data_IF_823011313631
#
_entry.id   IF_823011313631
#
_cell.length_a   1.000
_cell.length_b   1.000
_cell.length_c   1.000
_cell.angle_alpha   90.00
_cell.angle_beta   90.00
_cell.angle_gamma   90.00
#
_symmetry.space_group_name_H-M   'P 1'
#
loop_
_entity.id
_entity.type
_entity.pdbx_description
1 polymer ?
#
# COMPACT_ATOMS: atom_id res chain seq x y z
N UNK A 1 2.89 -31.21 -19.58
CA UNK A 1 2.59 -30.61 -20.37
C UNK A 1 0.89 -29.59 -19.45
N UNK A 2 -0.23 -30.82 -20.34
CA UNK A 2 -1.79 -30.27 -19.69
C UNK A 2 -2.07 -30.92 -18.29
N UNK A 3 -0.82 -31.60 -17.63
CA UNK A 3 -1.51 -32.23 -16.25
C UNK A 3 -0.76 -31.40 -15.20
N UNK A 4 0.38 -30.82 -15.87
CA UNK A 4 1.36 -29.52 -14.98
C UNK A 4 0.35 -28.31 -15.08
N UNK A 5 -0.04 -27.81 -15.95
CA UNK A 5 -1.08 -26.54 -15.97
C UNK A 5 -2.43 -26.88 -15.10
N UNK A 6 -2.85 -27.87 -15.03
CA UNK A 6 -3.88 -28.42 -14.33
C UNK A 6 -3.43 -27.99 -12.95
N UNK A 7 -2.17 -28.78 -12.20
CA UNK A 7 -2.11 -28.50 -11.19
C UNK A 7 -1.76 -26.88 -10.69
N UNK A 8 -0.80 -26.16 -11.33
CA UNK A 8 -0.96 -25.18 -11.29
C UNK A 8 -2.06 -24.29 -11.09
N UNK A 9 -2.85 -24.22 -12.25
CA UNK A 9 -4.08 -23.62 -11.90
C UNK A 9 -5.22 -23.92 -10.86
N UNK A 10 -5.09 -25.35 -10.41
CA UNK A 10 -5.25 -25.81 -8.74
C UNK A 10 -4.80 -24.98 -7.72
N UNK A 11 -3.47 -25.15 -7.52
CA UNK A 11 -2.32 -24.09 -6.77
C UNK A 11 -2.74 -22.98 -6.73
N UNK A 12 -2.86 -22.00 -7.74
CA UNK A 12 -3.48 -20.92 -7.83
C UNK A 12 -4.72 -20.47 -7.34
N UNK A 13 -5.95 -21.45 -7.74
CA UNK A 13 -7.01 -21.40 -6.87
C UNK A 13 -7.17 -21.76 -5.72
N UNK A 14 -6.10 -22.26 -4.81
CA UNK A 14 -6.22 -22.67 -3.71
C UNK A 14 -5.45 -21.87 -3.03
N UNK A 15 -4.31 -20.95 -3.42
CA UNK A 15 -3.89 -19.57 -2.62
C UNK A 15 -4.58 -18.35 -2.88
N UNK A 16 -5.28 -18.34 -3.92
CA UNK A 16 -6.85 -17.60 -4.16
C UNK A 16 -7.88 -17.47 -2.60
N UNK A 17 -8.14 -18.76 -2.58
CA UNK A 17 -8.96 -19.31 -1.52
C UNK A 17 -8.56 -19.12 -0.38
N UNK A 18 -7.11 -19.46 -0.13
CA UNK A 18 -6.66 -19.03 1.08
C UNK A 18 -6.24 -17.57 1.97
N UNK A 19 -6.11 -16.97 0.63
CA UNK A 19 -5.87 -15.92 0.56
C UNK A 19 -7.04 -14.83 1.13
N UNK A 20 -8.07 -15.27 0.67
CA UNK A 20 -9.43 -14.68 0.96
C UNK A 20 -9.60 -14.80 2.43
N UNK A 21 -9.82 -16.32 3.05
CA UNK A 21 -10.20 -16.55 3.63
C UNK A 21 -8.97 -15.83 4.79
N UNK A 22 -8.04 -16.10 5.34
CA UNK A 22 -6.96 -15.12 5.81
C UNK A 22 -7.01 -13.47 6.29
N UNK A 23 -7.59 -13.42 5.65
CA UNK A 23 -8.53 -11.69 5.51
C UNK A 23 -9.34 -11.68 6.69
N UNK A 24 -10.41 -12.36 5.63
CA UNK A 24 -11.51 -12.50 6.54
C UNK A 24 -12.15 -13.18 7.55
N UNK A 25 -11.15 -14.08 7.75
CA UNK A 25 -10.79 -14.56 9.53
C UNK A 25 -10.56 -13.83 10.41
N UNK A 26 -9.19 -13.31 10.22
CA UNK A 26 -8.48 -11.89 10.93
C UNK A 26 -9.22 -10.60 10.78
N UNK A 27 -10.13 -10.30 10.24
CA UNK A 27 -10.65 -8.94 10.00
C UNK A 27 -11.29 -8.88 11.52
N UNK A 28 -10.78 -8.20 12.08
CA UNK A 28 -11.82 -7.55 14.07
C UNK A 28 -13.22 -7.28 13.59
N UNK A 29 -13.88 -7.78 14.44
CA UNK A 29 -15.62 -7.80 14.56
C UNK A 29 -15.74 -6.06 14.52
N UNK A 30 -15.44 -5.30 15.18
CA UNK A 30 -15.30 -3.61 14.35
C UNK A 30 -14.55 -3.18 12.95
N UNK A 31 -14.05 -3.92 12.52
CA UNK A 31 -13.95 -3.82 10.66
C UNK A 31 -12.78 -3.16 10.63
N UNK A 32 -11.47 -3.19 11.34
CA UNK A 32 -10.14 -3.05 11.71
C UNK A 32 -9.62 -4.44 10.93
N UNK A 33 -8.65 -4.47 9.89
CA UNK A 33 -7.23 -5.45 9.68
C UNK A 33 -6.12 -5.37 10.47
N UNK A 34 -5.92 -6.48 11.34
CA UNK A 34 -4.32 -6.38 11.89
C UNK A 34 -3.32 -6.57 10.86
N UNK A 35 -1.91 -6.31 11.22
CA UNK A 35 -1.44 -6.14 9.94
C UNK A 35 -0.68 -7.96 9.97
N UNK A 36 -0.44 -8.64 10.98
CA UNK A 36 -0.15 -9.81 11.12
C UNK A 36 -0.66 -10.71 12.39
N UNK A 37 -1.69 -11.60 12.22
CA UNK A 37 -2.61 -11.77 13.13
C UNK A 37 -1.56 -12.47 14.16
N UNK A 38 -0.25 -13.17 13.83
CA UNK A 38 0.57 -14.12 14.64
C UNK A 38 1.41 -13.46 14.98
N UNK A 39 2.06 -12.08 15.08
CA UNK A 39 2.91 -11.48 15.08
C UNK A 39 2.46 -10.34 15.54
N UNK A 40 3.38 -10.42 17.14
CA UNK A 40 2.73 -10.14 18.22
C UNK A 40 2.98 -8.27 18.10
N UNK A 41 4.09 -7.60 17.80
CA UNK A 41 4.14 -6.45 17.40
C UNK A 41 3.53 -6.17 16.12
N UNK A 42 2.74 -6.85 15.85
CA UNK A 42 1.72 -6.77 14.38
C UNK A 42 0.94 -6.63 14.45
N UNK A 43 0.14 -6.98 15.90
CA UNK A 43 -1.97 -7.19 16.29
C UNK A 43 -2.15 -5.52 16.00
N UNK A 44 -1.47 -4.52 15.81
CA UNK A 44 -2.34 -3.82 15.38
C UNK A 44 -2.86 -3.19 14.01
N UNK A 45 -3.65 -2.25 13.65
CA UNK A 45 -4.51 -1.92 12.35
C UNK A 45 -3.56 -0.52 12.24
N UNK A 46 -2.79 -0.67 10.92
CA UNK A 46 -2.32 0.54 10.12
C UNK A 46 -3.50 0.91 9.27
N UNK A 47 -3.37 1.92 8.75
CA UNK A 47 -4.50 2.61 8.23
C UNK A 47 -3.93 2.01 6.88
N UNK A 48 -2.68 1.70 6.36
CA UNK A 48 -2.05 2.02 4.88
C UNK A 48 -2.61 0.50 4.58
N UNK A 49 -1.62 -0.92 5.58
CA UNK A 49 -2.14 -2.03 5.12
C UNK A 49 -3.49 -2.16 5.22
N UNK A 50 -4.19 -1.91 5.78
CA UNK A 50 -6.11 -2.15 6.04
C UNK A 50 -6.53 -1.16 4.91
N UNK A 51 -6.17 -0.44 4.17
CA UNK A 51 -6.65 0.49 2.58
C UNK A 51 -6.08 -0.73 1.65
N UNK A 52 -5.05 -0.97 1.63
CA UNK A 52 -4.62 -1.96 0.67
C UNK A 52 -5.37 -3.15 0.97
N UNK A 53 -5.64 -4.24 1.99
CA UNK A 53 -6.42 -5.37 2.20
C UNK A 53 -8.05 -4.87 1.87
N UNK A 54 -8.80 -3.77 2.27
CA UNK A 54 -9.52 -3.65 1.82
C UNK A 54 -10.13 -3.34 0.54
N UNK A 55 -9.21 -3.02 -0.19
CA UNK A 55 -9.48 -2.92 -1.77
C UNK A 55 -9.05 -4.14 -2.51
N UNK A 56 -8.15 -5.28 -2.41
CA UNK A 56 -8.49 -6.30 -1.99
C UNK A 56 -9.69 -6.79 -1.53
N UNK A 57 -9.99 -6.79 -0.63
CA UNK A 57 -11.77 -7.29 -0.61
C UNK A 57 -12.37 -7.03 -1.68
N UNK A 58 -12.28 -5.44 -1.77
CA UNK A 58 -13.38 -4.97 -2.95
C UNK A 58 -13.39 -5.61 -4.45
N UNK A 59 -12.16 -5.93 -4.44
CA UNK A 59 -11.99 -6.57 -6.11
C UNK A 59 -12.00 -8.04 -6.00
N UNK A 60 -12.28 -8.86 -4.97
CA UNK A 60 -12.57 -9.92 -5.15
C UNK A 60 -14.10 -10.25 -4.93
N UNK A 61 -14.79 -9.12 -4.78
CA UNK A 61 -16.53 -9.28 -4.56
C UNK A 61 -16.80 -8.95 -3.46
N UNK A 62 -16.01 -9.14 -1.82
CA UNK A 62 -16.31 -9.01 -0.55
C UNK A 62 -16.35 -7.65 -0.37
N UNK A 63 -17.42 -7.19 -0.94
CA UNK A 63 -17.55 -5.68 -0.81
C UNK A 63 -17.62 -5.02 1.55
N UNK A 64 -18.61 -6.09 1.52
CA UNK A 64 -18.69 -5.83 2.65
C UNK A 64 -17.60 -5.70 3.77
N UNK A 65 -16.62 -6.41 3.34
CA UNK A 65 -15.76 -6.71 4.38
C UNK A 65 -14.81 -5.34 3.94
N UNK A 66 -14.68 -4.91 3.16
CA UNK A 66 -14.08 -3.59 2.10
C UNK A 66 -14.89 -2.49 3.28
N UNK A 67 -16.25 -2.40 3.27
CA UNK A 67 -17.10 -1.70 3.44
C UNK A 67 -17.25 -1.55 5.31
N UNK A 68 -16.76 -2.28 5.95
CA UNK A 68 -16.90 -2.20 7.29
C UNK A 68 -15.20 -1.80 7.91
N UNK A 69 -13.99 -1.83 6.99
CA UNK A 69 -12.87 -1.27 7.06
C UNK A 69 -12.96 -0.14 7.34
N UNK A 70 -13.68 0.41 5.83
CA UNK A 70 -13.88 2.07 5.71
C UNK A 70 -15.11 2.76 7.20
N UNK A 71 -15.73 2.13 7.59
CA UNK A 71 -16.25 2.57 8.93
C UNK A 71 -15.89 2.47 9.88
N UNK A 72 -15.05 2.01 10.41
CA UNK A 72 -13.96 1.58 10.77
C UNK A 72 -13.20 2.87 11.21
N UNK A 73 -12.15 2.98 9.95
CA UNK A 73 -11.58 4.41 10.16
C UNK A 73 -12.23 5.77 9.99
N UNK A 74 -13.37 5.66 9.52
CA UNK A 74 -14.55 6.92 9.71
C UNK A 74 -14.36 7.26 11.19
N UNK A 75 -14.93 6.06 12.00
CA UNK A 75 -15.54 6.03 13.71
C UNK A 75 -14.05 6.47 13.82
N UNK A 76 -13.02 6.01 14.34
CA UNK A 76 -11.35 5.81 14.70
C UNK A 76 -11.04 7.74 14.62
N UNK A 77 -11.11 8.07 12.90
CA UNK A 77 -11.02 9.33 12.43
C UNK A 77 -11.44 10.64 13.47
N UNK A 78 -13.37 10.25 13.87
CA UNK A 78 -14.12 10.87 14.18
C UNK A 78 -13.51 11.45 15.97
N UNK A 79 -13.30 10.31 16.12
CA UNK A 79 -13.09 10.29 17.42
C UNK A 79 -11.77 10.98 18.07
N UNK A 80 -10.94 11.27 17.02
CA UNK A 80 -9.78 11.99 17.13
C UNK A 80 -9.89 13.52 16.59
N UNK A 81 -11.20 14.43 16.26
CA UNK A 81 -11.46 15.48 15.13
C UNK A 81 -10.74 16.62 16.28
N UNK A 82 -11.12 16.53 17.84
CA UNK A 82 -10.80 17.61 18.70
C UNK A 82 -8.99 17.81 18.06
N UNK A 83 -8.36 16.45 18.11
CA UNK A 83 -6.85 16.86 17.79
C UNK A 83 -6.24 17.81 16.99
N UNK A 84 -7.02 16.99 15.41
CA UNK A 84 -6.94 18.12 14.50
C UNK A 84 -7.23 19.22 13.95
N UNK A 85 -8.03 19.53 15.59
CA UNK A 85 -8.68 20.70 15.70
C UNK A 85 -7.44 21.79 16.62
N UNK A 86 -7.12 21.16 17.52
CA UNK A 86 -5.86 21.30 18.13
C UNK A 86 -4.39 21.63 17.72
N UNK A 87 -4.30 20.80 16.40
CA UNK A 87 -2.72 20.83 15.74
C UNK A 87 -3.19 21.70 14.70
N UNK A 88 -4.31 22.33 14.31
CA UNK A 88 -4.43 23.20 13.49
C UNK A 88 -3.60 24.47 14.35
N UNK A 89 -4.72 24.79 15.40
CA UNK A 89 -4.64 25.93 16.47
C UNK A 89 -3.21 26.66 16.20
N UNK A 90 -2.06 25.28 16.57
CA UNK A 90 -0.82 25.33 16.56
C UNK A 90 -0.14 25.61 15.79
N UNK A 91 -0.47 24.86 14.41
CA UNK A 91 0.56 25.57 13.12
C UNK A 91 -0.33 26.40 13.07
N UNK A 92 -1.05 27.42 13.16
CA UNK A 92 -1.70 28.79 12.93
C UNK A 92 -0.75 29.75 13.57
N UNK A 93 -0.92 29.16 14.77
CA UNK A 93 0.10 30.43 15.86
C UNK A 93 1.17 30.17 15.96
N UNK A 94 1.77 29.53 14.41
CA UNK A 94 3.88 29.29 15.08
C UNK A 94 3.69 28.44 16.04
N UNK A 95 3.38 27.77 16.99
CA UNK A 95 3.86 26.95 17.70
C UNK A 95 4.68 26.05 17.62
N UNK A 96 5.56 25.53 18.14
CA UNK A 96 6.21 24.28 18.37
C UNK A 96 5.11 23.00 18.43
N UNK A 97 5.26 21.90 17.34
CA UNK A 97 4.79 20.60 17.38
C UNK A 97 5.74 19.46 18.02
N UNK A 98 4.63 18.75 18.60
CA UNK A 98 5.29 17.51 18.86
C UNK A 98 5.01 16.37 18.36
N UNK A 99 5.35 15.31 18.57
CA UNK A 99 5.07 13.73 17.98
C UNK A 99 3.28 13.58 18.61
N UNK A 100 3.24 14.14 19.47
CA UNK A 100 2.11 13.36 20.51
C UNK A 100 0.73 14.79 19.83
N UNK A 101 1.60 15.25 19.25
CA UNK A 101 0.15 16.13 18.34
C UNK A 101 -0.23 15.88 17.05
N UNK A 102 0.55 14.74 16.69
CA UNK A 102 -0.53 13.99 15.21
C UNK A 102 -0.88 13.27 15.90
N UNK A 103 -1.80 12.75 14.55
CA UNK A 103 -2.25 11.07 14.69
C UNK A 103 -1.62 10.22 14.21
N UNK A 104 -1.63 8.94 14.95
CA UNK A 104 -0.82 8.02 14.29
C UNK A 104 -1.10 7.24 13.27
N UNK A 105 0.12 6.18 13.31
CA UNK A 105 0.37 5.69 12.06
C UNK A 105 -0.81 4.10 12.44
N UNK A 106 -0.94 4.31 13.01
CA UNK A 106 -1.38 2.62 13.77
C UNK A 106 -2.23 2.87 14.86
N UNK A 107 -3.46 1.65 14.98
CA UNK A 107 -4.45 1.67 16.19
C UNK A 107 -4.47 0.54 16.56
N UNK A 108 -5.13 0.49 17.90
CA UNK A 108 -5.98 -0.77 18.41
C UNK A 108 -7.00 -1.14 17.56
N UNK A 109 -7.06 -2.64 17.98
CA UNK A 109 -8.27 -2.96 16.73
C UNK A 109 -9.30 -2.58 16.82
N UNK A 110 -9.67 -1.18 17.65
CA UNK A 110 -10.76 -1.15 18.45
C UNK A 110 -11.14 0.81 18.29
N UNK A 111 -9.97 0.88 17.30
CA UNK A 111 -9.43 2.70 16.97
C UNK A 111 -8.86 3.30 17.79
N UNK A 112 -8.28 2.72 19.07
CA UNK A 112 -7.80 3.57 19.87
C UNK A 112 -6.08 4.09 19.42
N UNK A 113 -5.62 4.96 19.78
CA UNK A 113 -4.06 5.15 19.88
C UNK A 113 -3.80 4.46 20.99
N UNK A 114 -2.39 4.08 20.78
CA UNK A 114 -1.30 3.47 21.67
C UNK A 114 -0.06 4.70 22.16
N UNK A 115 0.00 4.38 23.56
CA UNK A 115 1.00 4.92 24.14
C UNK A 115 2.20 3.86 24.23
N UNK A 116 2.82 4.17 23.13
CA UNK A 116 4.10 3.70 23.00
C UNK A 116 5.11 4.55 22.00
N UNK A 117 6.43 3.96 22.36
CA UNK A 117 7.67 4.63 21.25
C UNK A 117 7.93 4.38 19.62
N UNK A 118 6.62 4.01 19.08
CA UNK A 118 6.58 3.88 18.14
C UNK A 118 6.40 4.87 16.62
N UNK A 119 7.33 4.92 15.74
CA UNK A 119 7.74 6.14 15.15
C UNK A 119 5.92 6.26 14.17
N UNK A 120 5.76 7.19 15.36
CA UNK A 120 4.44 7.06 15.01
C UNK A 120 3.55 8.13 13.84
N UNK A 121 4.27 9.11 13.77
CA UNK A 121 3.44 9.87 12.70
C UNK A 121 4.07 9.91 11.28
N UNK A 122 2.84 9.27 10.91
CA UNK A 122 2.80 8.83 9.49
C UNK A 122 1.69 8.91 8.39
N UNK A 123 1.73 9.85 7.12
CA UNK A 123 0.88 10.47 7.14
C UNK A 123 -0.13 9.43 5.63
N UNK A 124 0.78 9.02 4.87
CA UNK A 124 0.38 7.31 3.64
C UNK A 124 -0.77 6.92 4.05
N UNK A 125 -1.07 6.39 5.32
CA UNK A 125 -2.18 5.96 5.49
C UNK A 125 -3.71 6.68 5.63
N UNK A 126 -3.56 7.84 5.62
CA UNK A 126 -4.35 8.66 5.52
C UNK A 126 -4.62 8.75 4.04
N UNK A 127 -3.84 9.48 3.07
CA UNK A 127 -4.19 9.21 1.84
C UNK A 127 -4.65 7.90 1.40
N UNK A 128 -3.92 7.19 2.05
CA UNK A 128 -4.54 5.68 1.35
C UNK A 128 -5.83 5.06 1.53
N UNK A 129 -6.55 5.27 2.58
CA UNK A 129 -7.55 5.30 3.21
C UNK A 129 -8.73 6.25 2.43
N UNK A 130 -7.94 7.62 2.17
CA UNK A 130 -9.29 8.50 1.10
C UNK A 130 -8.83 7.72 -0.15
N UNK A 131 -8.27 7.12 -0.59
CA UNK A 131 -7.89 6.90 -2.08
C UNK A 131 -8.81 5.38 -2.28
N UNK A 132 -8.81 4.61 -0.99
CA UNK A 132 -9.74 3.34 -0.97
C UNK A 132 -10.90 3.48 -0.94
N UNK A 133 -11.73 4.24 -0.07
CA UNK A 133 -12.78 4.94 0.11
C UNK A 133 -13.35 5.18 -1.54
N UNK A 134 -12.37 6.25 -2.58
CA UNK A 134 -12.82 6.54 -3.54
C UNK A 134 -13.11 5.52 -4.54
N UNK A 135 -12.16 4.51 -4.31
CA UNK A 135 -12.52 3.22 -5.65
C UNK A 135 -13.62 2.35 -5.25
N UNK A 136 -14.01 2.50 -3.96
CA UNK A 136 -14.79 1.59 -3.23
C UNK A 136 -16.31 2.51 -3.25
N UNK A 137 -16.51 3.44 -3.17
CA UNK A 137 -17.67 4.28 -4.54
C UNK A 137 -17.83 4.36 -5.85
N UNK A 138 -16.61 4.83 -6.20
CA UNK A 138 -16.69 4.39 -7.74
C UNK A 138 -16.78 2.74 -8.54
N UNK A 139 -16.72 1.77 -7.64
CA UNK A 139 -16.99 0.58 -7.46
C UNK A 139 -18.63 0.27 -7.78
N UNK A 140 -19.40 0.91 -6.47
CA UNK A 140 -20.09 0.16 -5.79
C UNK A 140 -21.48 1.35 -5.90
N UNK A 141 -21.19 2.83 -6.05
CA UNK A 141 -21.99 3.55 -6.05
C UNK A 141 -23.14 3.66 -4.80
N UNK A 142 -22.43 2.85 -3.99
CA UNK A 142 -22.70 3.22 -2.35
C UNK A 142 -22.95 4.67 -1.55
N UNK A 143 -23.99 5.50 -2.36
CA UNK A 143 -24.02 6.98 -1.56
C UNK A 143 -24.39 6.72 0.02
N UNK A 144 -25.40 5.85 0.48
CA UNK A 144 -25.57 5.96 1.81
C UNK A 144 -24.40 5.42 2.75
N UNK A 145 -23.76 4.38 2.38
CA UNK A 145 -22.16 4.85 2.72
C UNK A 145 -20.98 5.77 2.66
N UNK A 146 -20.99 6.78 1.60
CA UNK A 146 -20.31 8.04 1.30
C UNK A 146 -21.12 9.15 2.50
N UNK A 147 -22.38 9.10 2.51
CA UNK A 147 -22.68 10.22 3.34
C UNK A 147 -22.38 9.61 5.01
N UNK A 148 -22.28 8.44 5.20
CA UNK A 148 -21.93 7.95 6.60
C UNK A 148 -20.51 8.28 7.15
N UNK A 149 -19.86 8.48 6.19
CA UNK A 149 -18.05 8.32 6.19
C UNK A 149 -17.57 9.86 5.79
N UNK A 150 -18.65 10.71 4.89
CA UNK A 150 -17.80 12.05 4.66
C UNK A 150 -17.63 12.68 6.00
N UNK A 151 -18.03 12.88 7.63
CA UNK A 151 -17.51 13.58 8.17
C UNK A 151 -15.41 13.38 8.32
N UNK A 152 -15.30 11.57 8.56
CA UNK A 152 -13.96 11.06 8.22
C UNK A 152 -13.17 11.58 7.66
N UNK A 153 -14.09 11.64 6.04
CA UNK A 153 -13.11 12.20 4.95
C UNK A 153 -12.80 13.74 5.17
N UNK A 154 -13.82 14.71 5.54
CA UNK A 154 -13.08 16.38 5.63
C UNK A 154 -12.13 16.22 7.34
N UNK A 155 -12.45 15.68 7.96
CA UNK A 155 -11.07 15.60 9.06
C UNK A 155 -10.48 14.95 8.28
N UNK A 156 -9.92 13.49 7.19
CA UNK A 156 -8.73 13.43 6.56
C UNK A 156 -8.44 14.41 5.52
N UNK A 157 -9.04 15.55 4.48
CA UNK A 157 -8.69 15.96 4.07
C UNK A 157 -7.36 17.49 4.50
N UNK A 158 -8.76 17.76 5.94
CA UNK A 158 -8.11 18.57 6.98
C UNK A 158 -6.80 18.34 7.35
N UNK A 159 -6.67 17.17 7.86
CA UNK A 159 -5.49 16.48 8.34
C UNK A 159 -4.43 16.60 7.18
N UNK A 160 -4.72 15.87 6.18
CA UNK A 160 -3.72 16.08 5.41
C UNK A 160 -2.98 17.72 4.18
N UNK A 161 -3.77 18.37 4.56
CA UNK A 161 -4.12 19.67 3.88
C UNK A 161 -2.49 20.29 4.85
N UNK A 162 -2.67 20.80 6.25
CA UNK A 162 -1.99 20.78 7.35
C UNK A 162 -0.85 20.50 7.74
N UNK A 163 -0.88 18.93 7.13
CA UNK A 163 0.59 18.26 7.27
C UNK A 163 1.16 17.58 6.37
N UNK A 164 1.09 17.63 4.81
CA UNK A 164 1.41 17.19 4.03
C UNK A 164 3.08 17.93 3.50
N UNK A 165 3.33 18.70 4.12
CA UNK A 165 4.93 19.37 3.78
C UNK A 165 5.90 19.28 5.32
N UNK A 166 4.97 18.45 6.08
CA UNK A 166 5.65 18.18 7.56
C UNK A 166 6.67 17.14 7.29
N UNK A 167 8.13 16.96 7.42
CA UNK A 167 8.60 15.68 7.57
C UNK A 167 7.77 14.59 8.89
N UNK A 168 8.16 13.50 8.38
CA UNK A 168 7.01 12.53 8.58
C UNK A 168 8.00 10.95 8.55
N UNK A 169 7.95 9.86 9.22
CA UNK A 169 8.55 8.70 9.02
C UNK A 169 7.47 8.31 7.42
N UNK A 170 8.93 7.59 7.06
CA UNK A 170 7.95 6.71 5.51
C UNK A 170 7.27 5.54 6.21
N UNK A 171 6.63 4.79 4.87
CA UNK A 171 5.75 3.20 5.03
C UNK A 171 6.63 2.44 5.25
N UNK A 172 8.30 2.68 6.03
CA UNK A 172 9.13 1.77 6.45
C UNK A 172 9.30 2.15 8.12
N UNK A 173 8.56 3.27 8.39
CA UNK A 173 9.23 3.26 10.14
C UNK A 173 10.14 4.18 10.25
N UNK A 174 10.50 4.67 8.99
CA UNK A 174 12.08 5.12 9.03
C UNK A 174 12.00 6.54 8.60
N UNK A 175 13.25 7.35 8.94
CA UNK A 175 13.89 8.49 8.56
C UNK A 175 12.15 10.32 8.82
N UNK A 176 12.20 9.71 10.22
CA UNK A 176 10.98 10.84 10.48
C UNK A 176 11.27 12.06 10.04
N UNK A 177 12.19 12.57 10.10
CA UNK A 177 13.14 14.19 9.44
C UNK A 177 12.95 14.01 8.30
N UNK A 178 12.47 13.34 7.42
CA UNK A 178 12.59 13.80 5.82
C UNK A 178 10.99 13.61 5.22
N UNK A 179 11.11 14.05 3.99
CA UNK A 179 9.97 14.33 3.13
C UNK A 179 10.14 13.00 1.94
N UNK A 180 8.67 12.28 2.10
CA UNK A 180 9.23 11.10 1.12
C UNK A 180 8.40 11.24 -0.11
N UNK A 181 8.40 10.53 -1.39
CA UNK A 181 8.01 11.10 -2.30
C UNK A 181 7.34 10.06 -2.43
N UNK A 182 6.70 8.92 -1.79
CA UNK A 182 6.16 7.72 -2.27
C UNK A 182 5.04 8.30 -0.87
N UNK A 183 5.28 8.33 0.18
CA UNK A 183 4.01 8.90 1.19
C UNK A 183 3.08 10.41 0.39
N UNK A 184 4.21 11.00 -0.46
CA UNK A 184 3.32 11.99 -1.14
C UNK A 184 2.28 12.05 -2.27
N UNK A 185 2.68 10.52 -2.76
CA UNK A 185 1.73 9.45 -3.40
C UNK A 185 0.65 9.34 -2.65
N UNK A 186 0.93 9.14 -1.61
CA UNK A 186 -0.52 8.48 -0.90
C UNK A 186 -0.92 9.59 -0.90
N UNK A 187 -0.82 10.43 -0.73
CA UNK A 187 -1.71 12.39 -0.08
C UNK A 187 -2.12 12.70 -1.34
N UNK A 188 -1.64 12.36 -2.58
CA UNK A 188 -1.84 12.69 -3.82
C UNK A 188 -3.29 12.16 -4.10
N UNK A 189 -3.11 10.76 -3.96
CA UNK A 189 -4.07 9.75 -4.66
C UNK A 189 -5.34 9.86 -3.89
N UNK A 190 -4.72 10.07 -2.55
CA UNK A 190 -6.21 10.30 -1.41
C UNK A 190 -7.08 11.53 -1.23
N UNK A 191 -6.67 12.59 -2.14
CA UNK A 191 -7.29 13.90 -2.35
C UNK A 191 -7.75 14.25 -3.48
N UNK A 192 -6.87 13.39 -5.05
CA UNK A 192 -7.82 13.91 -5.69
C UNK A 192 -8.85 12.72 -5.77
N UNK A 193 -8.61 11.36 -4.93
CA UNK A 193 -9.86 10.44 -5.10
C UNK A 193 -11.27 11.56 -4.48
N UNK A 194 -10.78 12.14 -3.04
CA UNK A 194 -11.86 12.83 -2.33
C UNK A 194 -12.43 13.77 -3.06
N UNK A 195 -11.72 14.57 -3.75
CA UNK A 195 -12.19 15.44 -4.47
C UNK A 195 -13.18 15.28 -5.77
N UNK A 196 -13.45 13.87 -5.97
CA UNK A 196 -14.17 13.82 -7.28
C UNK A 196 -15.44 13.39 -6.24
N UNK A 197 -15.74 13.14 -5.14
CA UNK A 197 -16.96 12.25 -4.37
C UNK A 197 -17.96 13.34 -3.89
N UNK A 198 -17.73 14.83 -4.07
CA UNK A 198 -18.43 15.60 -3.65
C UNK A 198 -17.99 17.11 -4.06
N UNK A 199 -19.41 17.81 -4.27
CA UNK A 199 -19.04 18.85 -5.07
C UNK A 199 -19.25 20.50 -4.02
N UNK A 200 -18.80 20.20 -3.25
CA UNK A 200 -18.85 21.59 -1.85
C UNK A 200 -16.89 21.74 -1.82
N UNK A 201 -16.99 23.04 -0.83
CA UNK A 201 -15.63 23.53 -0.52
C UNK A 201 -14.52 22.77 0.33
N UNK A 202 -15.02 21.71 0.78
CA UNK A 202 -13.72 20.74 1.45
C UNK A 202 -13.21 19.95 0.20
N UNK A 203 -14.27 19.19 -0.51
CA UNK A 203 -13.68 18.81 -1.31
C UNK A 203 -13.09 19.24 -2.35
N UNK A 204 -13.53 20.57 -2.56
CA UNK A 204 -12.86 21.78 -3.55
C UNK A 204 -11.44 21.60 -3.20
N UNK A 205 -10.86 21.97 -1.83
CA UNK A 205 -9.64 22.48 -1.32
C UNK A 205 -8.83 20.89 -1.39
N UNK A 206 -9.62 19.68 -0.95
CA UNK A 206 -8.69 18.63 -1.82
C UNK A 206 -8.21 18.32 -3.22
N UNK A 207 -8.80 19.03 -3.49
CA UNK A 207 -8.32 18.78 -5.65
C UNK A 207 -7.50 19.96 -5.67
N UNK A 208 -7.91 21.12 -4.66
CA UNK A 208 -6.42 22.01 -4.98
C UNK A 208 -5.52 21.76 -4.43
N UNK A 209 -5.09 20.93 -3.44
CA UNK A 209 -4.64 20.73 -2.38
C UNK A 209 -3.64 19.31 -3.32
N UNK A 210 -4.43 18.28 -3.72
CA UNK A 210 -3.54 17.02 -4.78
C UNK A 210 -3.28 18.05 -6.04
N UNK A 211 -3.28 19.00 -6.52
CA UNK A 211 -2.65 19.67 -7.27
C UNK A 211 -1.09 20.33 -7.19
N UNK A 212 -1.39 20.89 -5.92
CA UNK A 212 0.15 21.59 -5.50
C UNK A 212 1.03 20.14 -4.82
N UNK A 213 0.71 19.40 -4.40
CA UNK A 213 1.23 17.93 -4.21
C UNK A 213 1.90 17.45 -5.40
N UNK A 214 1.25 17.42 -5.86
CA UNK A 214 2.02 17.03 -7.59
C UNK A 214 2.74 17.80 -7.93
N UNK A 215 2.67 19.23 -8.06
CA UNK A 215 3.75 20.11 -8.79
C UNK A 215 4.64 20.43 -8.10
N UNK A 216 4.42 19.49 -6.48
CA UNK A 216 5.93 19.58 -5.78
C UNK A 216 6.58 18.13 -6.10
N UNK A 217 5.84 17.03 -6.18
CA UNK A 217 6.40 15.81 -6.46
C UNK A 217 7.62 16.26 -7.69
N UNK A 218 6.88 17.02 -9.00
CA UNK A 218 7.04 16.99 -9.78
C UNK A 218 8.57 17.57 -10.48
N UNK A 219 8.41 18.78 -9.31
CA UNK A 219 9.31 19.85 -9.11
C UNK A 219 11.24 19.71 -8.18
N UNK A 220 10.66 18.08 -7.78
CA UNK A 220 11.96 17.35 -7.44
C UNK A 220 12.27 16.08 -7.98
N UNK A 221 11.98 15.86 -9.46
CA UNK A 221 12.63 14.88 -10.55
C UNK A 221 14.00 15.01 -10.61
N UNK A 222 15.18 14.24 -10.15
CA UNK A 222 16.39 14.06 -9.82
C UNK A 222 16.76 13.09 -11.48
N UNK A 223 17.71 13.50 -12.04
CA UNK A 223 18.81 12.67 -13.06
C UNK A 223 17.33 11.81 -13.76
N UNK A 224 16.27 12.57 -14.33
CA UNK A 224 14.68 12.11 -14.61
C UNK A 224 14.30 11.63 -14.51
N UNK A 225 14.24 11.49 -13.18
CA UNK A 225 13.70 9.76 -12.22
C UNK A 225 13.06 10.79 -10.66
N UNK A 226 12.27 9.72 -10.25
CA UNK A 226 11.74 10.19 -8.76
C UNK A 226 12.82 9.36 -8.11
N UNK A 227 12.67 9.90 -6.54
CA UNK A 227 13.80 9.48 -5.99
C UNK A 227 12.81 9.61 -4.17
N UNK A 228 13.75 8.76 -3.24
CA UNK A 228 12.93 8.37 -2.14
C UNK A 228 12.25 9.22 -0.93
N UNK A 229 13.39 10.59 -0.81
CA UNK A 229 13.36 11.52 -0.29
C UNK A 229 13.15 12.85 -1.55
N UNK A 230 12.58 13.93 -1.07
CA UNK A 230 12.88 14.80 -1.50
C UNK A 230 13.96 15.86 -1.10
N UNK A 231 14.92 16.16 -2.25
CA UNK A 231 16.21 16.60 -2.29
C UNK A 231 17.37 15.47 -2.32
N UNK A 232 17.07 14.10 -2.39
CA UNK A 232 18.07 13.61 -2.09
C UNK A 232 18.07 12.16 -3.44
N UNK A 233 19.02 11.44 -3.46
CA UNK A 233 19.17 10.77 -4.75
C UNK A 233 18.79 9.00 -4.53
N UNK A 234 18.65 8.58 -3.08
CA UNK A 234 18.41 7.66 -2.72
C UNK A 234 16.91 6.71 -3.41
N UNK A 235 16.66 5.75 -3.16
CA UNK A 235 15.63 4.66 -4.52
C UNK A 235 15.15 3.94 -3.56
N UNK A 236 13.42 3.84 -3.42
CA UNK A 236 12.76 2.81 -3.04
C UNK A 236 11.92 2.39 -3.64
N UNK A 237 11.14 0.87 -3.41
CA UNK A 237 10.31 0.30 -4.56
C UNK A 237 8.51 0.92 -4.18
N UNK A 238 9.10 1.22 -2.93
CA UNK A 238 7.22 2.69 -3.21
C UNK A 238 7.46 3.29 -3.89
N UNK A 239 7.96 3.98 -4.61
CA UNK A 239 8.46 5.07 -5.61
C UNK A 239 6.89 4.10 -6.88
N UNK A 240 6.75 3.23 -6.91
CA UNK A 240 6.19 2.81 -7.85
C UNK A 240 4.73 3.14 -7.15
N UNK A 241 3.97 3.36 -6.20
CA UNK A 241 3.07 4.03 -5.63
C UNK A 241 2.63 5.43 -6.80
N UNK A 242 4.03 6.10 -7.15
CA UNK A 242 3.45 7.22 -7.79
C UNK A 242 3.20 7.10 -8.71
N UNK A 243 3.14 5.88 -9.99
CA UNK A 243 2.27 5.43 -10.91
C UNK A 243 1.07 4.69 -10.53
N UNK A 244 1.03 3.47 -9.47
CA UNK A 244 0.27 2.73 -9.15
C UNK A 244 0.25 2.28 -7.54
N UNK A 245 -1.23 2.79 -7.25
CA UNK A 245 -2.69 3.07 -7.81
C UNK A 245 -2.96 4.73 -7.75
N UNK A 246 -1.60 5.39 -7.06
CA UNK A 246 -2.42 6.89 -6.63
C UNK A 246 -2.37 7.71 -8.28
N UNK A 247 -1.53 7.05 -9.19
CA UNK A 247 -1.79 7.96 -10.27
C UNK A 247 -1.20 9.22 -10.24
N UNK A 248 0.03 9.38 -9.91
CA UNK A 248 1.05 11.14 -9.89
C UNK A 248 0.72 11.02 -11.35
N UNK A 249 1.70 10.57 -11.75
CA UNK A 249 2.25 10.08 -13.15
C UNK A 249 1.53 8.89 -13.96
N UNK A 250 1.45 8.99 -15.50
CA UNK A 250 1.01 7.52 -16.03
C UNK A 250 2.18 6.96 -16.33
N UNK A 251 2.18 5.45 -15.73
CA UNK A 251 3.06 4.71 -15.88
C UNK A 251 4.55 4.83 -17.69
N UNK A 252 4.00 5.48 -18.28
CA UNK A 252 4.68 5.32 -19.79
C UNK A 252 5.27 6.53 -19.75
N UNK A 253 4.92 7.49 -18.52
CA UNK A 253 5.76 9.03 -18.19
C UNK A 253 7.36 8.75 -18.11
N UNK A 254 8.36 9.42 -18.50
CA UNK A 254 9.78 9.49 -19.09
C UNK A 254 10.12 9.32 -17.70
N UNK A 255 9.54 9.54 -16.46
CA UNK A 255 10.65 9.82 -15.31
C UNK A 255 9.87 8.75 -14.47
N UNK A 256 8.71 8.09 -14.84
CA UNK A 256 8.38 6.70 -13.76
C UNK A 256 9.11 5.79 -15.17
N UNK A 257 9.33 5.75 -15.70
CA UNK A 257 9.80 4.82 -16.58
C UNK A 257 11.33 4.72 -16.31
N UNK A 258 11.95 5.64 -15.86
CA UNK A 258 13.37 5.82 -15.57
C UNK A 258 13.57 5.02 -14.29
N UNK A 259 12.75 5.73 -13.45
CA UNK A 259 12.50 5.09 -11.80
C UNK A 259 12.08 3.55 -11.73
N UNK A 260 11.40 3.03 -12.85
CA UNK A 260 11.28 1.60 -12.93
C UNK A 260 12.73 0.57 -13.36
N UNK A 261 13.61 1.65 -13.93
CA UNK A 261 14.69 0.93 -14.81
C UNK A 261 15.58 0.89 -12.97
N UNK A 262 15.76 1.60 -12.43
CA UNK A 262 16.57 1.72 -11.53
C UNK A 262 15.70 0.52 -10.33
N UNK A 263 15.10 0.96 -10.23
CA UNK A 263 14.33 -0.32 -9.14
C UNK A 263 14.91 -1.58 -10.03
N UNK A 264 14.29 -1.94 -11.28
CA UNK A 264 15.05 -3.27 -11.66
C UNK A 264 16.21 -3.61 -11.33
N UNK A 265 17.19 -2.73 -12.47
CA UNK A 265 18.41 -2.75 -11.56
C UNK A 265 19.03 -2.53 -10.09
N UNK A 266 18.73 -2.19 -9.27
CA UNK A 266 19.30 -2.16 -7.81
C UNK A 266 18.03 -3.00 -6.74
N UNK A 267 16.66 -3.24 -6.93
CA UNK A 267 16.45 -3.37 -6.34
C UNK A 267 15.20 -5.16 -6.56
N UNK A 268 15.36 -5.30 -7.84
CA UNK A 268 14.60 -6.82 -8.59
C UNK A 268 16.01 -8.15 -8.29
N UNK A 269 15.97 -8.69 -7.29
CA UNK A 269 16.26 -9.79 -7.44
C UNK A 269 16.57 -10.95 -8.56
N UNK A 270 17.69 -11.71 -9.31
CA UNK A 270 17.42 -12.30 -10.46
C UNK A 270 16.34 -13.72 -10.09
N UNK A 271 15.36 -13.94 -10.58
CA UNK A 271 14.39 -14.96 -10.68
C UNK A 271 13.02 -14.50 -9.96
N UNK A 272 12.87 -13.35 -9.48
CA UNK A 272 12.09 -12.17 -8.86
C UNK A 272 11.78 -12.05 -7.79
N UNK A 273 11.11 -11.16 -6.75
CA UNK A 273 11.30 -10.70 -5.61
C UNK A 273 12.33 -9.26 -5.49
N UNK A 274 11.30 -8.40 -4.98
CA UNK A 274 11.45 -6.91 -4.94
C UNK A 274 11.80 -6.54 -3.84
N UNK A 275 13.28 -6.43 -3.32
CA UNK A 275 14.08 -5.41 -1.84
C UNK A 275 12.86 -3.83 -1.73
N UNK A 276 12.97 -3.80 -0.08
CA UNK A 276 12.40 -2.18 -0.38
C UNK A 276 13.03 -1.22 -0.74
N UNK A 277 14.81 -1.56 -0.13
CA UNK A 277 15.76 -0.32 -0.45
C UNK A 277 17.13 -1.31 -0.13
N UNK A 278 18.28 -0.11 -0.74
CA UNK A 278 19.68 -1.15 -1.28
C UNK A 278 20.28 -1.52 0.16
N UNK A 279 19.87 -0.65 1.10
CA UNK A 279 20.77 -0.39 2.24
C UNK A 279 19.93 -1.40 3.32
N UNK A 280 19.10 -1.90 3.06
CA UNK A 280 17.70 -2.16 3.94
C UNK A 280 18.67 -3.17 5.00
N UNK A 281 18.45 -3.41 6.54
CA UNK A 281 19.05 -4.30 7.14
C UNK A 281 17.61 -4.97 8.01
N UNK A 282 16.47 -4.68 7.43
CA UNK A 282 15.32 -5.47 8.22
C UNK A 282 15.36 -7.38 7.34
N UNK A 283 15.18 -7.71 8.75
CA UNK A 283 15.43 -9.10 8.64
C UNK A 283 16.20 -9.86 7.43
N UNK A 284 17.47 -8.63 7.60
CA UNK A 284 18.86 -8.95 6.64
C UNK A 284 18.33 -8.35 5.07
N UNK A 285 17.38 -7.44 4.62
CA UNK A 285 17.09 -7.02 3.81
C UNK A 285 16.97 -8.18 2.47
N UNK A 286 15.56 -8.22 2.92
CA UNK A 286 14.91 -9.42 2.58
C UNK A 286 13.83 -9.13 1.13
N UNK A 287 12.88 -10.03 0.37
CA UNK A 287 12.57 -9.64 -0.81
C UNK A 287 10.74 -10.15 -0.10
N UNK A 288 10.45 -8.67 -0.78
CA UNK A 288 8.89 -8.52 -0.12
C UNK A 288 8.04 -9.43 -1.25
N UNK A 289 6.74 -9.53 -0.65
CA UNK A 289 5.53 -10.32 -1.66
C UNK A 289 4.77 -9.11 -1.91
N UNK A 290 4.67 -7.95 -0.94
CA UNK A 290 4.13 -7.10 -1.26
C UNK A 290 4.69 -6.08 -2.95
N UNK A 291 6.08 -5.71 -2.60
CA UNK A 291 6.64 -4.94 -3.53
C UNK A 291 6.69 -5.75 -4.79
N UNK A 292 6.71 -7.35 -4.69
CA UNK A 292 6.86 -8.01 -5.82
C UNK A 292 5.32 -7.91 -6.63
N UNK A 293 4.23 -7.75 -5.87
CA UNK A 293 3.31 -7.99 -6.50
C UNK A 293 2.85 -6.55 -6.91
N UNK A 294 3.42 -5.13 -6.12
CA UNK A 294 3.21 -4.09 -7.18
C UNK A 294 3.90 -3.56 -8.19
N UNK A 295 5.66 -4.11 -8.59
CA UNK A 295 6.10 -4.34 -9.80
C UNK A 295 5.38 -4.99 -10.42
N UNK A 296 4.74 -6.03 -10.47
CA UNK A 296 3.91 -6.91 -11.49
C UNK A 296 2.88 -6.00 -11.59
N UNK A 297 1.74 -4.96 -10.43
CA UNK A 297 0.79 -4.67 -10.59
C UNK A 297 1.25 -3.00 -11.71
N UNK A 298 2.31 -2.40 -11.86
CA UNK A 298 3.01 -1.90 -12.70
C UNK A 298 3.37 -2.06 -13.77
N UNK A 299 3.46 -3.48 -14.47
CA UNK A 299 3.79 -4.26 -15.25
C UNK A 299 2.42 -4.24 -15.75
N UNK A 300 1.83 -4.73 -15.82
CA UNK A 300 0.49 -4.68 -15.87
C UNK A 300 0.02 -3.39 -16.83
N UNK A 301 -0.15 -2.49 -15.98
CA UNK A 301 -0.38 -1.41 -16.53
C UNK A 301 0.69 -0.93 -17.71
N UNK A 302 2.15 -1.34 -17.43
CA UNK A 302 2.55 -0.57 -18.91
C UNK A 302 2.98 -2.21 -19.97
N UNK A 303 1.70 -2.86 -19.65
CA UNK A 303 1.98 -3.54 -21.28
C UNK A 303 2.73 -4.76 -21.32
N UNK A 304 3.57 -4.99 -20.20
CA UNK A 304 4.44 -5.99 -19.29
C UNK A 304 3.94 -7.17 -19.29
N UNK A 305 3.02 -7.77 -19.72
CA UNK A 305 2.59 -8.83 -19.13
C UNK A 305 3.03 -9.95 -18.75
N UNK A 306 3.94 -10.36 -19.50
CA UNK A 306 4.74 -11.50 -19.31
C UNK A 306 5.78 -11.24 -17.91
N UNK A 307 6.05 -10.51 -17.99
CA UNK A 307 7.13 -10.20 -17.12
C UNK A 307 6.02 -9.87 -15.43
N UNK A 308 4.82 -9.43 -15.20
CA UNK A 308 4.15 -9.63 -14.41
C UNK A 308 3.50 -10.53 -14.05
N UNK A 309 3.38 -11.85 -15.07
CA UNK A 309 3.05 -13.34 -14.45
C UNK A 309 4.20 -13.73 -13.90
N UNK A 310 5.16 -13.86 -14.35
CA UNK A 310 6.52 -14.44 -14.02
C UNK A 310 6.79 -14.31 -12.03
N UNK A 311 6.75 -12.38 -11.97
CA UNK A 311 6.86 -12.22 -11.02
C UNK A 311 5.58 -12.67 -9.89
N UNK A 312 4.06 -12.75 -10.64
CA UNK A 312 2.93 -13.39 -10.20
C UNK A 312 3.94 -14.76 -9.05
N UNK A 313 4.05 -15.81 -10.57
CA UNK A 313 4.33 -16.88 -10.04
C UNK A 313 5.97 -17.36 -9.01
N UNK A 314 6.49 -16.24 -9.22
CA UNK A 314 7.43 -15.79 -7.91
C UNK A 314 6.73 -15.64 -6.88
N UNK A 315 5.55 -15.03 -6.57
CA UNK A 315 5.01 -14.42 -5.22
C UNK A 315 4.83 -15.68 -4.63
N UNK A 316 3.53 -16.57 -5.63
CA UNK A 316 2.96 -18.15 -5.45
C UNK A 316 3.70 -19.20 -4.85
N UNK A 317 5.11 -19.30 -5.15
CA UNK A 317 5.95 -19.53 -5.06
C UNK A 317 6.41 -19.70 -3.30
N UNK A 318 5.90 -18.44 -2.91
CA UNK A 318 6.49 -18.48 -1.41
C UNK A 318 5.46 -18.94 -0.37
N UNK A 319 4.33 -19.11 -0.61
CA UNK A 319 3.39 -19.56 0.24
C UNK A 319 3.91 -20.65 0.85
N UNK A 320 3.66 -21.08 2.22
CA UNK A 320 3.86 -22.47 3.03
C UNK A 320 2.75 -23.58 2.93
N UNK A 321 2.92 -24.43 3.45
CA UNK A 321 1.86 -25.26 3.29
C UNK A 321 0.63 -24.83 3.53
N UNK A 322 0.39 -24.37 4.44
CA UNK A 322 -1.45 -23.88 4.94
C UNK A 322 -1.45 -22.26 3.33
N UNK A 323 -0.84 -22.01 2.52
CA UNK A 323 -0.80 -20.97 1.52
C UNK A 323 -0.70 -19.67 2.27
N UNK A 324 -0.32 -19.39 3.42
CA UNK A 324 -0.25 -18.47 3.83
C UNK A 324 1.42 -17.31 3.41
N UNK A 325 1.30 -15.98 2.95
CA UNK A 325 1.94 -15.60 2.46
C UNK A 325 3.01 -14.77 3.74
N UNK A 326 4.20 -14.87 3.83
CA UNK A 326 5.13 -14.00 4.45
C UNK A 326 4.95 -12.32 4.17
N UNK A 327 5.79 -11.26 5.03
CA UNK A 327 5.91 -10.01 4.47
C UNK A 327 7.26 -10.32 3.38
N UNK A 328 8.17 -11.32 4.02
CA UNK A 328 9.33 -11.36 3.28
C UNK A 328 9.99 -12.64 2.95
N UNK A 329 10.45 -13.09 2.18
CA UNK A 329 11.88 -13.82 2.13
C UNK A 329 13.22 -13.58 2.21
N UNK A 330 13.89 -14.60 2.65
CA UNK A 330 15.40 -13.91 2.69
C UNK A 330 15.80 -14.77 1.10
N UNK A 331 16.81 -13.68 0.66
CA UNK A 331 17.21 -13.97 -0.49
C UNK A 331 18.64 -14.18 -0.44
N UNK A 332 19.43 -14.48 -1.90
CA UNK A 332 20.59 -14.60 -1.81
C UNK A 332 21.65 -14.02 -1.13
N UNK A 333 20.56 -12.64 -1.37
CA UNK A 333 22.12 -11.81 -0.80
C UNK A 333 21.94 -11.16 0.64
N UNK A 334 20.99 -11.87 1.65
CA UNK A 334 20.25 -11.06 2.74
C UNK A 334 21.35 -11.30 3.17
N UNK A 335 21.98 -10.56 4.60
CA UNK A 335 22.41 -10.51 5.53
C UNK A 335 22.21 -11.25 6.85
N UNK A 336 22.68 -12.72 6.53
CA UNK A 336 22.36 -13.65 8.00
C UNK A 336 22.72 -12.73 8.74
N UNK A 337 23.83 -11.94 9.20
CA UNK A 337 23.90 -11.26 10.75
C UNK A 337 22.97 -10.60 11.11
N UNK A 338 22.33 -9.85 10.22
CA UNK A 338 21.26 -8.96 10.83
C UNK A 338 20.31 -9.92 10.60
N UNK A 339 19.53 -10.87 9.92
CA UNK A 339 18.82 -12.29 10.29
C UNK A 339 18.21 -12.19 11.10
N UNK A 340 19.55 -12.79 11.93
CA UNK A 340 19.53 -13.58 13.37
C UNK A 340 19.50 -12.69 14.01
N UNK A 341 19.57 -11.20 14.30
CA UNK A 341 19.59 -10.50 14.85
C UNK A 341 18.08 -9.97 15.31
N UNK A 342 17.19 -9.93 13.98
CA UNK A 342 15.82 -9.52 13.79
C UNK A 342 14.90 -10.43 14.41
N UNK A 343 15.74 -11.87 13.99
CA UNK A 343 15.22 -13.31 14.68
C UNK A 343 15.18 -13.16 16.09
N UNK A 344 15.90 -12.92 17.18
CA UNK A 344 16.47 -12.92 18.18
C UNK A 344 15.33 -11.74 18.69
N UNK A 345 14.79 -10.82 18.36
CA UNK A 345 14.36 -9.69 18.70
C UNK A 345 12.87 -9.89 18.93
N UNK A 346 12.45 -10.19 17.62
CA UNK A 346 11.08 -10.46 17.49
C UNK A 346 9.98 -11.57 16.63
N UNK A 347 11.56 -12.77 16.66
CA UNK A 347 10.77 -13.94 15.90
C UNK A 347 10.97 -14.24 14.65
N UNK A 348 10.28 -15.33 13.73
CA UNK A 348 10.54 -15.18 12.88
C UNK A 348 9.71 -14.40 11.73
N UNK A 349 10.02 -14.12 10.67
CA UNK A 349 9.20 -12.95 9.71
C UNK A 349 7.48 -13.21 9.91
N UNK A 350 6.76 -12.32 9.86
CA UNK A 350 5.39 -12.17 10.08
C UNK A 350 4.85 -13.06 9.20
N UNK A 351 4.16 -13.84 9.53
CA UNK A 351 3.21 -15.03 8.44
C UNK A 351 2.25 -15.54 9.24
N UNK A 352 0.67 -15.57 8.66
CA UNK A 352 0.85 -14.43 7.36
C UNK A 352 0.66 -13.37 7.57
N UNK A 353 1.19 -12.28 6.06
CA UNK A 353 1.14 -10.83 6.51
C UNK A 353 -0.31 -10.86 5.91
N UNK A 354 -1.30 -9.63 6.45
CA UNK A 354 -2.40 -9.61 5.22
C UNK A 354 -1.74 -8.69 4.20
N UNK A 355 -1.10 -8.19 4.11
CA UNK A 355 -1.04 -6.87 2.73
C UNK A 355 -0.30 -7.76 2.02
N UNK A 356 0.55 -8.88 2.65
CA UNK A 356 0.96 -10.02 1.00
C UNK A 356 0.21 -10.55 0.80
N UNK A 357 -1.41 -11.02 1.56
CA UNK A 357 -2.77 -12.05 0.14
C UNK A 357 -3.22 -10.51 -0.30
N UNK A 358 -3.38 -9.49 0.39
CA UNK A 358 -3.99 -8.37 -0.34
C UNK A 358 -3.61 -8.00 -1.53
N UNK A 359 -2.25 -8.09 -1.71
CA UNK A 359 -1.75 -7.49 -2.85
C UNK A 359 -1.15 -8.41 -4.18
N UNK A 360 -1.44 -9.77 -3.59
CA UNK A 360 -1.50 -10.79 -4.21
C UNK A 360 -2.76 -11.02 -4.88
N UNK A 361 -3.87 -10.82 -4.36
CA UNK A 361 -5.44 -10.79 -4.90
C UNK A 361 -5.73 -9.29 -5.98
N UNK A 362 -5.03 -8.04 -5.35
CA UNK A 362 -4.92 -7.17 -6.40
C UNK A 362 -4.52 -7.58 -7.81
N UNK A 363 -3.55 -8.05 -7.61
CA UNK A 363 -2.91 -8.09 -8.70
C UNK A 363 -3.22 -9.46 -10.12
N UNK A 364 -3.69 -10.58 -9.07
CA UNK A 364 -4.52 -11.92 -9.56
C UNK A 364 -5.32 -10.80 -10.58
N UNK A 365 -6.91 -10.26 -9.59
CA UNK A 365 -7.65 -9.68 -10.51
C UNK A 365 -7.53 -8.97 -11.24
N UNK A 366 -6.27 -7.94 -11.62
CA UNK A 366 -5.83 -7.04 -12.81
C UNK A 366 -5.50 -7.67 -14.06
N UNK A 367 -4.98 -9.11 -13.58
CA UNK A 367 -5.01 -10.10 -14.49
C UNK A 367 -5.89 -10.75 -15.21
N UNK A 368 -6.70 -10.94 -14.21
CA UNK A 368 -8.13 -11.74 -14.79
C UNK A 368 -8.72 -10.54 -15.50
N UNK A 369 -9.14 -9.11 -15.30
CA UNK A 369 -10.06 -8.41 -15.92
C UNK A 369 -9.21 -7.61 -17.31
N UNK A 370 -7.85 -7.75 -17.39
CA UNK A 370 -7.08 -7.57 -18.87
C UNK A 370 -6.96 -8.59 -19.42
N UNK A 371 -7.29 -10.10 -19.16
CA UNK A 371 -7.74 -11.39 -19.92
C UNK A 371 -8.86 -11.19 -20.48
N UNK A 372 -9.92 -11.06 -19.63
CA UNK A 372 -11.28 -10.71 -20.19
C UNK A 372 -11.70 -9.66 -20.97
N UNK A 373 -10.86 -8.82 -21.12
CA UNK A 373 -10.67 -7.12 -21.82
C UNK A 373 -10.30 -7.58 -23.38
N UNK A 374 -9.70 -8.67 -23.71
CA UNK A 374 -9.43 -9.38 -25.10
C UNK A 374 -7.85 -8.71 -24.99
N UNK A 375 -7.09 -8.59 -24.21
CA UNK A 375 -5.58 -8.42 -24.50
C UNK A 375 -4.84 -9.89 -24.58
N UNK A 376 -5.58 -10.94 -23.76
CA UNK A 376 -4.80 -12.51 -24.39
C UNK A 376 -6.08 -13.11 -25.11
N UNK A 377 -6.31 -12.59 -26.52
CA UNK A 377 -6.55 -14.09 -27.40
C UNK A 377 -6.14 -14.80 -28.19
N UNK A 378 -4.53 -14.93 -27.63
CA UNK A 378 -3.40 -15.73 -28.65
C UNK A 378 -2.80 -16.64 -27.72
N UNK A 379 -3.30 -16.87 -26.30
CA UNK A 379 -2.62 -17.89 -25.05
C UNK A 379 -2.60 -18.61 -24.83
N UNK A 380 -3.99 -19.35 -25.22
CA UNK A 380 -4.31 -20.78 -25.96
C UNK A 380 -3.08 -21.47 -27.00
N UNK A 381 -2.21 -20.59 -27.94
CA UNK A 381 -2.05 -21.50 -28.71
C UNK A 381 -0.54 -21.40 -29.21
N UNK A 382 0.11 -21.02 -27.87
CA UNK A 382 2.09 -20.94 -27.54
C UNK A 382 2.27 -21.79 -26.68
N UNK A 383 1.81 -22.75 -26.04
CA UNK A 383 2.29 -23.46 -25.54
C UNK A 383 2.34 -25.23 -26.09
N UNK A 384 1.78 -25.08 -27.28
CA UNK A 384 1.94 -26.75 -28.04
C UNK A 384 3.40 -26.39 -29.22
N UNK A 385 4.40 -25.56 -29.36
CA UNK A 385 6.01 -25.75 -29.53
C UNK A 385 6.75 -25.32 -28.97
N UNK A 386 7.35 -26.16 -27.78
CA UNK A 386 8.35 -26.26 -27.63
C UNK A 386 8.57 -27.95 -26.88
#
# INVERSE_FOLDING_TARGET
MKLENQKEEQKQKQLYRASINTILENQHSGGAFPASPNYSTYQYAWLRDGSFTAYAMLKTGNTESCKRFLLWVNKTINRYSGKIDELESKIKKGSKTENTDFLPARYTLEGFEIEDDWPAFQIDGYGSWLWCTGEYIRATRDYKLLQSVTPGIQNTIRYLIITWQIPCYDCWEEYGERIHTSTLACVYGGLSAAAELAENEDFAKAGKTAYKVRRFILSHIRDGGFTKFINDDGIDASLLWLAVPFKVVAVDSPAMVKTVSVIEEKLLVKGGGVKRYPEDTFYGGGQWILLTCWLAWYYLMAGRGEEAYRLLAWVEEQQDENGCLPEQVPGLTANTSWMEEWRKRWGPVATPLLWSHAMYLVVLQEMKERDRGGVMSRWGKHRQQK
#
